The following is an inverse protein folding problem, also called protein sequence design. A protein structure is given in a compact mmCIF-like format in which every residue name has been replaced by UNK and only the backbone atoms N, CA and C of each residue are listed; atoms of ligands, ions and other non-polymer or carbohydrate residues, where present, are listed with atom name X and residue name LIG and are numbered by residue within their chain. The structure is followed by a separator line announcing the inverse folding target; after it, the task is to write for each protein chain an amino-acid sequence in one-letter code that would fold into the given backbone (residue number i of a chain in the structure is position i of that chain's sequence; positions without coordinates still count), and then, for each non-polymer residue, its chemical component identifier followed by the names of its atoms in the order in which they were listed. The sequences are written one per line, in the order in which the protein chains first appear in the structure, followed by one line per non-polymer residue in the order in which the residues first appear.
data_IF_828365539978
#
_entry.id   IF_828365539978
#
_cell.length_a   1.000
_cell.length_b   1.000
_cell.length_c   1.000
_cell.angle_alpha   90.00
_cell.angle_beta   90.00
_cell.angle_gamma   90.00
#
_symmetry.space_group_name_H-M   'P 1'
#
loop_
_entity.id
_entity.type
_entity.pdbx_description
1 polymer ?
#
# COMPACT_ATOMS: atom_id res chain seq x y z
N UNK A 1 3.08 -6.59 9.10
CA UNK A 1 3.77 -5.64 7.85
C UNK A 1 4.32 -6.38 7.02
N UNK A 2 3.50 -5.91 5.74
CA UNK A 2 5.00 -6.68 3.97
C UNK A 2 5.65 -5.15 4.40
N UNK A 3 7.12 -5.78 4.15
CA UNK A 3 8.23 -5.24 4.26
C UNK A 3 8.63 -4.34 3.07
N UNK A 4 7.48 -4.85 1.79
CA UNK A 4 7.91 -4.70 0.52
C UNK A 4 7.18 -3.14 0.30
N UNK A 5 6.45 -2.51 1.36
CA UNK A 5 5.92 -1.08 0.57
C UNK A 5 6.91 0.00 0.84
N UNK A 6 6.77 0.98 -0.71
CA UNK A 6 7.55 1.76 -0.73
C UNK A 6 7.05 3.00 -0.37
N UNK A 7 7.82 3.47 0.45
CA UNK A 7 7.81 4.72 0.90
C UNK A 7 7.27 5.93 0.70
N UNK A 8 6.18 6.47 1.25
CA UNK A 8 5.23 7.84 0.14
C UNK A 8 5.96 8.78 -0.29
N UNK A 9 7.47 9.20 0.46
CA UNK A 9 8.18 10.15 -0.16
C UNK A 9 9.64 10.03 0.19
N UNK A 10 10.08 9.30 -1.14
CA UNK A 10 11.42 9.05 -1.57
C UNK A 10 12.10 10.28 -1.59
N UNK A 11 13.29 10.76 -0.84
CA UNK A 11 13.76 11.69 -1.30
C UNK A 11 15.56 11.27 -1.59
N UNK A 12 16.21 10.35 -0.59
CA UNK A 12 16.89 9.66 -1.48
C UNK A 12 16.62 7.99 -1.70
N UNK A 13 18.14 7.26 -2.16
CA UNK A 13 18.10 5.67 -2.55
C UNK A 13 19.15 5.34 -2.25
N UNK A 14 19.36 4.25 -1.85
CA UNK A 14 20.34 3.27 -1.44
C UNK A 14 20.81 2.72 -3.09
N UNK A 15 22.33 2.24 -3.16
CA UNK A 15 23.13 2.18 -4.07
C UNK A 15 22.00 0.99 -5.22
N UNK A 16 21.76 0.07 -4.34
CA UNK A 16 20.69 -0.61 -4.88
C UNK A 16 19.32 -0.38 -5.52
N UNK A 17 18.66 0.67 -4.98
CA UNK A 17 17.40 0.98 -5.13
C UNK A 17 17.23 1.57 -6.12
N UNK A 18 16.16 1.19 -6.88
CA UNK A 18 15.32 1.84 -8.36
C UNK A 18 14.39 2.49 -8.48
N UNK A 19 14.31 3.44 -8.34
CA UNK A 19 12.88 4.34 -8.20
C UNK A 19 12.56 4.50 -9.46
N UNK A 20 11.16 4.04 -9.26
CA UNK A 20 10.08 3.20 -10.51
C UNK A 20 9.05 4.34 -10.50
N UNK A 21 8.94 5.10 -11.86
CA UNK A 21 8.27 6.27 -11.84
C UNK A 21 7.54 6.61 -13.43
N UNK A 22 5.90 7.02 -13.14
CA UNK A 22 5.51 7.82 -14.42
C UNK A 22 5.79 8.49 -15.49
N UNK A 23 5.91 8.57 -16.90
CA UNK A 23 6.47 8.93 -17.25
C UNK A 23 5.28 8.98 -18.47
N UNK A 24 5.68 10.34 -19.10
CA UNK A 24 5.17 11.02 -20.36
C UNK A 24 5.76 10.73 -21.95
N UNK A 25 4.98 10.59 -22.57
CA UNK A 25 5.62 9.70 -23.98
C UNK A 25 6.57 10.76 -24.71
N UNK A 26 6.55 11.99 -24.16
CA UNK A 26 7.60 12.92 -24.53
C UNK A 26 9.18 12.74 -23.93
N UNK A 27 9.07 11.66 -22.70
CA UNK A 27 10.41 12.05 -21.41
C UNK A 27 10.57 13.38 -20.90
N UNK A 28 9.37 14.49 -20.68
CA UNK A 28 9.54 15.60 -20.15
C UNK A 28 9.18 15.16 -18.73
N UNK A 29 9.98 15.25 -17.70
CA UNK A 29 9.40 15.25 -16.69
C UNK A 29 9.67 15.76 -15.36
N UNK A 30 8.42 17.01 -15.37
CA UNK A 30 8.60 18.29 -15.03
C UNK A 30 8.16 17.82 -13.64
N UNK A 31 7.11 17.14 -13.18
CA UNK A 31 5.87 16.74 -12.54
C UNK A 31 6.17 15.74 -11.49
N UNK A 32 5.52 15.80 -10.36
CA UNK A 32 5.53 15.00 -9.60
C UNK A 32 6.83 13.67 -8.98
N UNK A 33 6.17 12.96 -9.27
CA UNK A 33 7.41 11.78 -8.96
C UNK A 33 8.37 11.62 -10.40
N UNK A 34 8.04 12.07 -11.51
CA UNK A 34 9.14 12.47 -12.70
C UNK A 34 9.96 13.24 -12.15
N UNK A 35 9.60 14.40 -11.64
CA UNK A 35 10.60 15.45 -11.30
C UNK A 35 11.31 14.87 -10.06
N UNK A 36 11.19 14.36 -9.25
CA UNK A 36 11.61 13.93 -8.26
C UNK A 36 12.99 12.67 -9.20
N UNK A 37 12.56 11.96 -9.83
CA UNK A 37 13.25 10.88 -10.26
C UNK A 37 14.38 11.65 -11.41
N UNK A 38 14.48 13.16 -11.87
CA UNK A 38 15.73 13.92 -12.27
C UNK A 38 17.14 13.73 -11.68
N UNK A 39 16.48 13.82 -10.06
CA UNK A 39 17.44 13.82 -8.89
C UNK A 39 18.25 12.47 -8.68
N UNK A 40 17.65 11.46 -9.44
CA UNK A 40 17.90 9.85 -8.96
C UNK A 40 18.79 9.67 -10.60
N UNK A 41 18.86 10.85 -11.76
CA UNK A 41 19.70 10.24 -13.15
C UNK A 41 18.43 9.59 -13.90
N UNK A 42 17.53 10.03 -14.42
CA UNK A 42 16.25 10.04 -15.17
C UNK A 42 16.63 11.28 -16.14
N UNK A 43 16.53 11.03 -17.62
CA UNK A 43 16.77 11.12 -18.34
C UNK A 43 15.92 11.85 -19.32
N UNK A 44 15.91 13.09 -19.94
CA UNK A 44 14.79 14.08 -20.48
C UNK A 44 15.42 13.09 -22.02
N UNK A 45 13.53 13.13 -22.40
CA UNK A 45 13.75 12.07 -23.78
C UNK A 45 13.46 10.51 -23.69
N UNK A 46 13.56 10.59 -22.76
CA UNK A 46 14.18 8.75 -22.50
C UNK A 46 12.24 8.23 -21.35
N UNK A 47 11.43 8.03 -22.46
CA UNK A 47 10.09 7.76 -21.66
C UNK A 47 9.95 6.32 -21.01
N UNK A 48 10.29 5.45 -21.29
CA UNK A 48 10.62 4.07 -21.01
C UNK A 48 11.74 3.32 -20.47
N UNK A 49 11.85 2.72 -19.58
CA UNK A 49 12.82 1.81 -19.37
C UNK A 49 14.21 2.30 -18.22
N UNK A 50 15.31 1.72 -17.74
CA UNK A 50 15.47 2.01 -16.79
C UNK A 50 16.75 2.92 -17.47
N UNK A 51 17.34 3.89 -16.85
CA UNK A 51 17.54 5.56 -16.35
C UNK A 51 18.34 6.09 -15.70
N UNK A 52 19.67 5.94 -15.60
CA UNK A 52 20.17 6.14 -14.35
C UNK A 52 19.60 5.54 -12.84
N UNK A 53 19.38 6.23 -11.95
CA UNK A 53 19.04 4.74 -10.69
C UNK A 53 17.39 4.36 -10.90
N UNK A 54 16.99 4.97 -12.00
CA UNK A 54 15.37 5.21 -11.68
C UNK A 54 14.72 3.63 -13.28
N UNK A 55 13.88 4.00 -13.10
CA UNK A 55 13.08 3.15 -14.40
C UNK A 55 11.97 3.72 -14.63
N UNK A 56 11.57 4.15 -16.02
CA UNK A 56 10.34 4.77 -16.25
C UNK A 56 9.37 4.18 -17.18
N UNK A 57 8.43 4.23 -16.99
CA UNK A 57 6.68 3.74 -17.23
C UNK A 57 5.79 4.70 -18.08
N UNK A 58 5.88 4.25 -19.03
CA UNK A 58 5.10 5.40 -20.03
C UNK A 58 3.17 5.29 -19.22
N UNK A 59 2.84 6.14 -18.58
CA UNK A 59 1.84 6.32 -17.67
C UNK A 59 0.86 6.83 -18.29
N UNK A 60 0.76 7.82 -19.59
CA UNK A 60 0.16 8.26 -20.18
C UNK A 60 -0.33 7.83 -21.65
N UNK A 61 0.63 6.58 -21.99
CA UNK A 61 -0.20 5.61 -23.27
C UNK A 61 -0.75 4.41 -22.74
N UNK A 62 -1.69 4.72 -22.31
CA UNK A 62 -2.94 3.38 -21.82
C UNK A 62 -3.31 2.66 -22.44
N UNK A 63 -3.26 2.42 -23.87
CA UNK A 63 -3.48 1.66 -24.45
C UNK A 63 -2.24 0.37 -24.63
N UNK A 64 -1.00 1.00 -24.49
CA UNK A 64 0.10 -0.23 -23.90
C UNK A 64 0.70 0.30 -22.98
N UNK A 65 -0.77 0.65 -21.78
CA UNK A 65 0.41 0.45 -20.42
C UNK A 65 0.31 -0.35 -19.99
N UNK A 66 -0.31 -1.64 -19.97
CA UNK A 66 0.00 -3.10 -19.25
C UNK A 66 1.32 -3.96 -20.39
N UNK A 67 1.35 -3.51 -21.36
CA UNK A 67 3.07 -3.74 -21.97
C UNK A 67 4.23 -3.14 -21.46
N UNK A 68 4.20 -2.13 -20.73
CA UNK A 68 5.32 -1.23 -20.08
C UNK A 68 5.01 -2.03 -18.75
N UNK A 69 4.10 -1.83 -18.08
CA UNK A 69 4.05 -3.08 -16.65
C UNK A 69 4.49 -4.16 -17.22
N UNK A 70 4.52 -5.26 -17.60
CA UNK A 70 4.71 -6.53 -18.16
C UNK A 70 6.20 -6.30 -18.63
N UNK A 71 7.12 -5.59 -19.51
CA UNK A 71 8.15 -4.75 -19.42
C UNK A 71 8.57 -4.83 -18.30
N UNK A 72 8.54 -3.80 -17.67
CA UNK A 72 9.21 -3.36 -16.41
C UNK A 72 9.39 -4.90 -15.51
N UNK A 73 8.29 -6.19 -15.39
CA UNK A 73 8.31 -6.49 -14.38
C UNK A 73 9.27 -7.95 -15.27
N UNK A 74 9.40 -8.05 -16.02
CA UNK A 74 10.44 -9.08 -17.07
C UNK A 74 11.95 -8.20 -16.54
N UNK A 75 11.76 -6.93 -16.85
CA UNK A 75 13.18 -6.46 -16.56
C UNK A 75 13.34 -6.68 -14.61
N UNK A 76 12.51 -6.41 -13.75
CA UNK A 76 13.02 -6.55 -12.53
C UNK A 76 12.84 -7.95 -12.14
N UNK A 77 12.66 -8.66 -12.89
CA UNK A 77 13.25 -10.79 -12.62
C UNK A 77 14.35 -11.02 -13.17
N UNK A 78 14.70 -10.15 -13.78
CA UNK A 78 15.94 -10.13 -14.60
C UNK A 78 16.86 -9.43 -14.02
N UNK A 79 17.21 -8.66 -12.86
CA UNK A 79 17.74 -7.86 -11.90
C UNK A 79 17.35 -8.17 -10.61
N UNK A 80 17.41 -9.08 -10.00
CA UNK A 80 17.07 -9.70 -9.00
C UNK A 80 18.35 -8.61 -7.79
N UNK A 81 19.80 -8.00 -8.25
CA UNK A 81 20.35 -7.39 -7.16
C UNK A 81 19.82 -5.87 -6.90
N UNK A 82 18.57 -5.36 -7.57
CA UNK A 82 18.15 -4.60 -7.28
C UNK A 82 16.73 -4.25 -6.60
N UNK A 83 16.21 -3.34 -5.92
CA UNK A 83 15.14 -3.17 -4.77
C UNK A 83 14.46 -2.02 -5.50
N UNK A 84 13.09 -2.08 -6.94
CA UNK A 84 12.70 -1.52 -7.64
C UNK A 84 11.47 -0.74 -6.11
N UNK A 85 11.63 0.46 -6.43
CA UNK A 85 10.41 1.29 -5.43
C UNK A 85 9.64 1.86 -6.30
N UNK A 86 8.68 0.98 -6.32
CA UNK A 86 6.90 1.38 -7.26
C UNK A 86 6.38 2.67 -6.70
N UNK A 87 6.51 3.65 -7.36
CA UNK A 87 5.75 5.07 -6.86
C UNK A 87 3.88 4.60 -7.52
N UNK A 88 3.09 5.80 -7.23
CA UNK A 88 1.55 5.69 -7.74
C UNK A 88 1.39 5.63 -9.01
N UNK A 89 2.13 5.10 -9.75
CA UNK A 89 2.30 5.31 -10.89
C UNK A 89 1.06 5.50 -11.85
N UNK A 90 0.65 6.44 -12.47
CA UNK A 90 -0.67 6.82 -13.20
C UNK A 90 -1.89 7.34 -12.05
N UNK A 91 -1.66 7.32 -10.90
CA UNK A 91 -2.46 7.91 -10.33
C UNK A 91 -2.67 9.12 -9.89
N UNK A 92 -1.60 9.98 -10.34
CA UNK A 92 -1.66 11.00 -9.74
C UNK A 92 -1.81 12.09 -11.30
N UNK A 93 -1.23 12.71 -12.15
CA UNK A 93 -1.80 13.22 -12.93
C UNK A 93 -2.45 13.11 -14.47
N UNK A 94 -2.43 11.91 -14.51
CA UNK A 94 -3.34 10.65 -15.69
C UNK A 94 -4.85 10.19 -14.79
N UNK A 95 -5.04 10.82 -13.70
CA UNK A 95 -5.94 10.55 -12.99
C UNK A 95 -6.47 9.20 -12.74
N UNK A 96 -5.73 8.17 -12.87
CA UNK A 96 -6.51 6.95 -12.75
C UNK A 96 -6.40 6.40 -11.63
N UNK A 97 -8.01 6.27 -11.22
CA UNK A 97 -7.30 4.82 -9.86
C UNK A 97 -6.62 4.32 -9.79
N UNK A 98 -6.12 3.96 -8.43
CA UNK A 98 -5.03 2.69 -8.03
C UNK A 98 -5.47 0.89 -8.15
N UNK A 99 -7.52 1.26 -8.48
CA UNK A 99 -8.04 0.11 -8.68
C UNK A 99 -7.66 -0.42 -9.83
N UNK A 100 -7.49 0.60 -10.98
CA UNK A 100 -7.09 0.02 -12.47
C UNK A 100 -6.17 -0.24 -12.55
N UNK A 101 -4.71 0.35 -11.89
CA UNK A 101 -3.31 0.17 -12.15
C UNK A 101 -3.19 -0.87 -10.78
N UNK A 102 -3.14 -1.03 -10.17
CA UNK A 102 -2.66 -2.24 -9.12
C UNK A 102 -3.02 -3.40 -9.67
N UNK A 103 -4.57 -4.00 -10.13
CA UNK A 103 -4.11 -5.16 -10.56
C UNK A 103 -3.05 -5.74 -11.89
N UNK A 104 -2.73 -4.77 -12.46
CA UNK A 104 -1.48 -5.10 -13.16
C UNK A 104 -0.17 -5.25 -12.89
N UNK A 105 -0.07 -4.68 -11.36
CA UNK A 105 1.44 -5.46 -10.93
C UNK A 105 1.00 -7.02 -9.78
N UNK A 106 -0.04 -7.24 -10.58
CA UNK A 106 -0.13 -8.92 -9.55
C UNK A 106 0.88 -9.72 -9.70
N UNK A 107 2.06 -10.08 -10.76
CA UNK A 107 2.95 -10.75 -10.60
C UNK A 107 3.98 -10.46 -9.84
N UNK A 108 3.86 -9.20 -9.79
CA UNK A 108 4.51 -8.69 -8.48
C UNK A 108 4.75 -8.87 -6.83
N UNK A 109 3.55 -10.08 -7.06
CA UNK A 109 3.31 -11.10 -5.75
C UNK A 109 4.60 -11.86 -5.14
N UNK A 110 4.77 -12.48 -6.20
CA UNK A 110 6.18 -13.47 -6.95
C UNK A 110 6.95 -13.08 -6.49
N UNK A 111 7.79 -11.62 -6.61
CA UNK A 111 9.03 -11.42 -6.58
C UNK A 111 9.62 -10.48 -5.44
N UNK A 112 10.22 -10.88 -4.85
CA UNK A 112 10.65 -10.39 -3.64
C UNK A 112 11.37 -8.76 -3.41
N UNK A 113 11.79 -8.45 -4.71
CA UNK A 113 12.59 -7.39 -5.15
C UNK A 113 11.92 -6.45 -5.43
N UNK A 114 10.38 -6.22 -5.71
CA UNK A 114 9.74 -5.76 -5.79
C UNK A 114 8.90 -5.25 -4.83
N UNK A 115 8.95 -3.51 -4.72
CA UNK A 115 8.34 -2.83 -3.32
C UNK A 115 6.75 -1.97 -4.44
N UNK A 116 5.80 -2.20 -3.91
CA UNK A 116 4.83 -1.03 -4.48
C UNK A 116 4.14 -0.18 -3.01
N UNK A 117 3.46 0.92 -3.85
CA UNK A 117 2.42 1.69 -2.55
C UNK A 117 1.30 0.84 -1.77
N UNK A 118 1.45 1.15 -0.61
CA UNK A 118 0.64 0.64 0.33
C UNK A 118 -1.11 0.34 -0.56
N UNK A 119 -1.35 1.36 -1.52
CA UNK A 119 -2.49 1.07 -1.87
C UNK A 119 -2.91 0.28 -3.01
N UNK A 120 -1.88 0.03 -3.36
CA UNK A 120 -1.27 -1.00 -4.49
C UNK A 120 -1.79 -2.39 -3.87
N UNK A 121 -1.29 -2.41 -2.82
CA UNK A 121 -0.87 -4.03 -1.83
C UNK A 121 -2.12 -3.94 -1.43
N UNK A 122 -3.09 -3.20 -0.80
CA UNK A 122 -4.10 -3.25 -0.09
C UNK A 122 -5.50 -3.86 -1.64
N UNK A 123 -4.99 -3.11 -2.82
CA UNK A 123 -6.14 -4.07 -3.78
C UNK A 123 -5.78 -4.94 -4.10
N UNK A 124 -4.49 -5.42 -4.02
CA UNK A 124 -4.12 -6.79 -4.22
C UNK A 124 -4.20 -8.30 -3.36
N UNK A 125 -4.18 -7.39 -1.92
CA UNK A 125 -4.90 -8.56 -1.18
C UNK A 125 -6.39 -7.95 -0.85
N UNK A 126 -7.47 -7.70 -1.52
CA UNK A 126 -8.70 -7.59 -1.42
C UNK A 126 -9.18 -6.66 -0.55
N UNK A 127 -8.37 -5.74 -0.82
CA UNK A 127 -8.47 -3.95 -0.09
C UNK A 127 -9.73 -4.48 1.26
N UNK A 128 -10.59 -3.48 1.65
CA UNK A 128 -11.77 -3.64 3.01
C UNK A 128 -12.24 -4.36 3.14
N UNK A 129 -12.66 -4.92 1.68
CA UNK A 129 -13.63 -6.58 1.60
C UNK A 129 -12.77 -8.06 2.26
N UNK A 130 -11.17 -7.74 1.61
CA UNK A 130 -10.48 -8.91 2.41
C UNK A 130 -10.10 -8.75 3.84
N UNK A 131 -10.31 -7.44 4.39
CA UNK A 131 -9.93 -7.36 5.77
C UNK A 131 -11.17 -7.70 6.59
N UNK A 132 -12.23 -7.53 6.11
CA UNK A 132 -13.54 -7.88 6.36
C UNK A 132 -13.66 -9.41 6.62
N UNK A 133 -13.46 -10.09 5.50
CA UNK A 133 -13.24 -11.65 5.62
C UNK A 133 -12.43 -12.09 6.82
N UNK A 134 -11.20 -11.24 6.90
CA UNK A 134 -10.27 -11.63 7.66
C UNK A 134 -11.03 -11.52 9.28
N UNK A 135 -11.29 -10.57 9.71
CA UNK A 135 -12.12 -10.66 11.02
C UNK A 135 -13.62 -11.06 11.14
N UNK A 136 -14.45 -11.71 9.81
CA UNK A 136 -15.19 -12.60 9.96
C UNK A 136 -14.57 -14.24 9.86
N UNK A 137 -13.38 -14.72 9.87
CA UNK A 137 -12.91 -15.58 9.97
C UNK A 137 -12.24 -15.71 11.64
N UNK A 138 -11.32 -14.93 11.75
CA UNK A 138 -10.74 -14.58 13.23
C UNK A 138 -11.73 -14.39 14.21
N UNK A 139 -13.07 -14.05 14.06
CA UNK A 139 -13.59 -13.51 15.39
C UNK A 139 -14.45 -14.28 15.78
N UNK A 140 -15.15 -14.79 14.17
CA UNK A 140 -16.36 -15.56 14.33
C UNK A 140 -16.45 -17.17 13.86
N UNK A 141 -17.20 -18.35 14.68
CA UNK A 141 -17.17 -19.39 13.74
C UNK A 141 -17.82 -19.73 12.59
N UNK A 142 -18.83 -18.76 12.56
CA UNK A 142 -19.35 -18.89 11.14
C UNK A 142 -19.97 -17.61 10.51
N UNK A 143 -20.27 -17.47 9.32
CA UNK A 143 -20.60 -16.29 8.76
C UNK A 143 -22.31 -15.54 9.11
N UNK A 144 -23.08 -16.53 9.36
CA UNK A 144 -24.24 -15.78 9.77
C UNK A 144 -23.40 -15.33 11.77
N UNK A 145 -23.07 -16.07 12.35
CA UNK A 145 -22.81 -15.33 13.52
C UNK A 145 -22.14 -13.91 13.65
N UNK A 146 -21.53 -13.94 12.88
CA UNK A 146 -20.67 -12.77 12.17
C UNK A 146 -21.67 -11.64 11.95
N UNK A 147 -22.37 -12.42 10.75
CA UNK A 147 -23.80 -11.14 10.56
C UNK A 147 -24.55 -11.02 11.81
N UNK A 148 -24.70 -11.39 13.03
CA UNK A 148 -25.43 -10.88 14.32
C UNK A 148 -24.60 -10.47 14.95
N UNK A 149 -23.65 -10.87 14.92
CA UNK A 149 -22.43 -9.86 15.51
C UNK A 149 -22.89 -8.05 15.40
N UNK A 150 -22.06 -8.29 14.54
CA UNK A 150 -22.34 -6.75 13.29
C UNK A 150 -23.71 -6.33 13.39
N UNK A 151 -24.96 -6.94 13.65
CA UNK A 151 -26.30 -6.29 13.02
C UNK A 151 -26.69 -5.98 12.24
N UNK A 152 -25.98 -6.71 10.82
CA UNK A 152 -26.52 -6.76 8.97
C UNK A 152 -26.99 -8.57 8.54
N UNK A 153 -28.19 -7.84 8.03
CA UNK A 153 -28.32 -8.78 7.04
C UNK A 153 -27.11 -10.11 6.36
N UNK A 154 -27.30 -11.23 6.16
CA UNK A 154 -26.18 -11.98 5.49
C UNK A 154 -26.10 -11.98 4.41
N UNK A 155 -27.16 -11.56 3.74
CA UNK A 155 -27.42 -11.09 2.22
C UNK A 155 -26.57 -9.95 1.92
N UNK A 156 -26.60 -8.68 3.00
CA UNK A 156 -25.61 -7.51 2.77
C UNK A 156 -24.17 -7.80 2.97
N UNK A 157 -23.58 -8.93 3.85
CA UNK A 157 -22.19 -9.25 3.85
C UNK A 157 -22.27 -10.41 2.44
N UNK A 158 -22.92 -11.12 2.01
CA UNK A 158 -22.28 -11.62 0.63
C UNK A 158 -22.04 -11.04 -0.56
N UNK A 159 -23.08 -9.87 -0.63
CA UNK A 159 -22.81 -9.04 -1.78
C UNK A 159 -21.88 -8.09 -1.70
N UNK A 160 -21.28 -8.00 -0.33
CA UNK A 160 -20.26 -7.39 0.41
C UNK A 160 -18.71 -8.09 0.11
N UNK A 161 -18.92 -9.46 0.45
CA UNK A 161 -17.37 -9.97 0.30
C UNK A 161 -17.32 -10.75 -1.42
N UNK A 162 -18.67 -11.31 -2.12
CA UNK A 162 -18.10 -12.15 -3.19
C UNK A 162 -19.19 -10.77 -4.41
N UNK A 163 -19.50 -9.93 -4.23
CA UNK A 163 -20.12 -8.55 -5.32
C UNK A 163 -19.12 -7.71 -5.45
N UNK A 164 -20.11 -6.95 -6.33
CA UNK A 164 -19.10 -5.89 -6.63
C UNK A 164 -19.37 -4.88 -5.44
N UNK A 165 -20.24 -4.97 -4.83
CA UNK A 165 -19.95 -3.44 -3.61
C UNK A 165 -19.15 -3.31 -2.63
N UNK A 166 -19.09 -1.81 -2.26
CA UNK A 166 -18.12 -1.69 -1.29
C UNK A 166 -18.81 -2.06 0.25
N UNK A 167 -18.10 -1.47 1.06
CA UNK A 167 -18.89 -1.42 2.27
C UNK A 167 -18.89 -0.07 2.76
N UNK A 168 -20.38 0.17 3.10
CA UNK A 168 -20.94 1.05 3.58
C UNK A 168 -20.48 1.60 4.87
N UNK A 169 -20.23 2.93 5.07
CA UNK A 169 -19.81 3.85 6.15
C UNK A 169 -20.42 3.10 7.33
N UNK A 170 -21.71 2.70 7.02
CA UNK A 170 -22.52 2.39 8.38
C UNK A 170 -21.89 0.92 8.41
N UNK A 171 -22.01 0.23 7.44
CA UNK A 171 -21.28 -1.50 7.58
C UNK A 171 -19.91 -1.30 8.29
N UNK A 172 -19.36 -0.46 7.90
CA UNK A 172 -17.62 -0.50 8.51
C UNK A 172 -18.00 -0.14 10.00
N UNK A 173 -19.13 1.05 10.60
CA UNK A 173 -19.03 1.45 11.74
C UNK A 173 -19.67 0.78 12.51
N UNK A 174 -20.56 -0.45 12.50
CA UNK A 174 -21.10 -1.58 12.85
C UNK A 174 -20.01 -2.25 13.30
N UNK A 175 -19.49 -3.18 12.21
CA UNK A 175 -17.91 -4.09 12.45
C UNK A 175 -17.37 -3.28 13.16
N UNK A 176 -16.63 -1.99 13.75
CA UNK A 176 -16.03 -1.48 14.50
C UNK A 176 -16.60 -1.16 16.09
N UNK A 177 -17.86 -0.99 16.08
CA UNK A 177 -19.10 -1.03 17.42
C UNK A 177 -18.60 -2.28 18.01
N UNK A 178 -18.87 -3.85 16.87
CA UNK A 178 -18.60 -5.30 17.60
C UNK A 178 -17.44 -5.49 17.60
N UNK A 179 -16.43 -5.34 17.37
CA UNK A 179 -14.92 -5.76 17.34
C UNK A 179 -13.94 -4.16 17.83
N UNK A 180 -14.01 -3.66 18.87
CA UNK A 180 -13.44 -2.41 19.04
C UNK A 180 -12.18 -2.33 19.40
N UNK A 181 -11.96 -3.65 19.57
CA UNK A 181 -9.90 -3.81 19.50
C UNK A 181 -9.72 -3.52 17.89
N UNK A 182 -10.44 -3.82 17.33
CA UNK A 182 -9.67 -3.74 15.77
C UNK A 182 -9.51 -2.23 15.31
N UNK A 183 -8.35 -1.82 14.87
CA UNK A 183 -7.54 -1.12 14.58
C UNK A 183 -8.02 -0.36 12.94
N UNK A 184 -9.11 0.83 13.22
CA UNK A 184 -9.59 1.22 12.11
C UNK A 184 -8.69 1.95 11.35
N UNK A 185 -7.35 2.11 11.59
CA UNK A 185 -6.49 2.90 10.12
C UNK A 185 -6.41 1.05 9.44
N UNK A 186 -6.13 -0.08 9.99
CA UNK A 186 -5.70 -1.36 9.14
C UNK A 186 -6.99 -1.67 8.35
N UNK A 187 -8.56 -1.44 8.87
CA UNK A 187 -9.40 -1.78 8.68
C UNK A 187 -9.72 -0.65 7.04
N UNK A 188 -9.39 0.06 7.35
CA UNK A 188 -9.98 1.58 6.45
C UNK A 188 -8.77 1.49 5.17
N UNK A 189 -7.39 1.66 5.54
CA UNK A 189 -6.72 1.72 5.00
C UNK A 189 -5.08 0.93 4.93
N UNK A 190 -5.59 -0.46 5.66
CA UNK A 190 -4.38 -1.39 5.01
C UNK A 190 -3.49 -1.22 6.14
N UNK A 191 -3.38 -0.13 7.04
CA UNK A 191 -2.01 0.64 7.52
C UNK A 191 -2.02 -0.45 9.05
N UNK A 192 -0.87 -1.02 9.32
CA UNK A 192 -0.53 -1.69 10.33
C UNK A 192 -0.88 -2.72 10.57
N UNK A 193 -1.34 -3.46 12.17
CA UNK A 193 -1.92 -4.60 12.15
C UNK A 193 -3.40 -4.40 12.50
N UNK A 194 -4.01 -5.68 12.42
CA UNK A 194 -5.63 -5.83 12.50
C UNK A 194 -5.30 -5.08 14.06
N UNK A 195 -5.33 -6.19 15.36
CA UNK A 195 -5.45 -5.68 16.62
C UNK A 195 -4.04 -4.72 16.78
N UNK A 196 -4.12 -3.80 17.65
CA UNK A 196 -3.34 -2.71 17.76
C UNK A 196 -2.30 -2.93 18.35
N UNK A 197 -0.64 -2.99 18.52
CA UNK A 197 0.06 -3.81 19.37
C UNK A 197 -0.36 -2.75 20.71
N UNK A 198 0.11 -3.60 21.58
CA UNK A 198 0.02 -2.96 22.77
C UNK A 198 0.47 -1.84 22.64
N UNK A 199 0.77 -0.67 22.25
CA UNK A 199 1.77 0.36 22.63
C UNK A 199 2.46 0.53 24.18
N UNK A 200 3.10 -0.51 24.56
CA UNK A 200 3.51 -0.02 26.06
C UNK A 200 4.40 1.49 26.18
N UNK A 201 4.46 2.02 24.99
CA UNK A 201 4.96 3.58 25.39
C UNK A 201 4.92 4.61 26.28
N UNK A 202 3.44 4.60 26.53
CA UNK A 202 2.50 5.37 27.92
C UNK A 202 3.29 4.91 29.20
N UNK A 203 3.16 3.41 29.39
CA UNK A 203 3.97 2.93 30.38
C UNK A 203 5.46 3.36 30.33
N UNK A 204 6.03 3.12 29.28
CA UNK A 204 7.71 2.99 29.32
C UNK A 204 8.20 5.18 29.26
N UNK A 205 7.38 5.83 28.87
CA UNK A 205 7.40 6.74 29.27
C UNK A 205 7.21 7.71 30.45
N UNK A 206 5.65 7.17 31.38
CA UNK A 206 6.11 7.42 32.82
C UNK A 206 6.76 6.88 33.66
N UNK A 207 7.37 5.23 33.33
CA UNK A 207 8.70 4.49 33.80
C UNK A 207 9.68 5.61 33.59
N UNK A 208 10.48 6.21 32.70
CA UNK A 208 11.39 6.97 31.95
C UNK A 208 11.16 8.01 33.07
N UNK A 209 9.86 8.97 33.04
CA UNK A 209 9.29 10.30 33.81
C UNK A 209 9.84 10.25 34.86
N UNK A 210 9.21 8.94 35.92
CA UNK A 210 9.59 8.65 37.03
C UNK A 210 10.65 8.52 37.65
N UNK A 211 11.74 7.76 36.73
CA UNK A 211 12.72 7.89 37.16
C UNK A 211 13.89 9.28 37.21
N UNK A 212 13.27 9.69 35.94
CA UNK A 212 13.59 11.12 36.26
C UNK A 212 13.54 12.26 37.12
N UNK A 213 12.79 11.96 38.20
CA UNK A 213 12.21 12.48 39.32
C UNK A 213 12.69 11.87 39.62
N UNK A 214 12.86 10.81 39.94
CA UNK A 214 13.63 10.00 41.18
C UNK A 214 14.97 10.15 41.12
N UNK A 215 15.74 10.59 40.21
CA UNK A 215 17.42 11.31 40.16
C UNK A 215 16.92 12.80 40.87
N UNK A 216 16.31 13.28 40.79
CA UNK A 216 16.36 14.75 41.41
C UNK A 216 16.02 14.92 42.29
N UNK A 217 15.84 13.56 43.36
CA UNK A 217 15.30 13.66 44.86
C UNK A 217 16.83 13.07 46.04
N UNK A 218 17.90 12.72 44.58
CA UNK A 218 19.04 12.27 45.51
C UNK A 218 20.02 13.59 44.86
N UNK A 219 20.05 14.68 44.44
CA UNK A 219 21.10 15.15 45.02
C UNK A 219 21.00 16.34 45.45
#
# INVERSE_FOLDING_TARGET
MNERITPHNITELKENEIFVFGSNSCGVHNGNAASTAMKFGAIIGQAAGAQGQTYAIPSKDMENFKKYVDDFLVYAKQHPEYTFLVTEIGCGISGHSPSEIAPLFKEALKMDNIHLPLVFWDILNGGIKGRIRQIAEVETLSVPEFCVRIGIPVTELMNLLFGNADPTIWTVRKILIAFPYINARWLLLGEGDMKPQKRNNFITKISRFLQTLSAFKQA
#
